data_IF_631424294077
#
_entry.id   IF_631424294077
#
_cell.length_a   1.000
_cell.length_b   1.000
_cell.length_c   1.000
_cell.angle_alpha   90.00
_cell.angle_beta   90.00
_cell.angle_gamma   90.00
#
_symmetry.space_group_name_H-M   'P 1'
#
loop_
_entity.id
_entity.type
_entity.pdbx_description
1 polymer ?
#
# COMPACT_ATOMS: atom_id res chain seq x y z
N UNK A 1 -6.48 -8.44 13.53
CA UNK A 1 -5.86 -8.81 12.20
C UNK A 1 -4.55 -9.34 12.62
N UNK A 2 -4.05 -10.34 12.21
CA UNK A 2 -3.02 -11.33 11.75
C UNK A 2 -2.13 -10.14 10.96
N UNK A 3 -0.70 -10.47 10.56
CA UNK A 3 0.13 -9.70 9.99
C UNK A 3 -0.34 -10.77 8.34
N UNK A 4 -0.25 -11.69 8.80
CA UNK A 4 -0.71 -12.37 7.02
C UNK A 4 -2.16 -11.75 6.34
N UNK A 5 -2.90 -11.89 7.83
CA UNK A 5 -4.00 -11.08 6.79
C UNK A 5 -4.41 -9.90 6.34
N UNK A 6 -3.47 -8.79 6.99
CA UNK A 6 -3.13 -7.47 6.80
C UNK A 6 -2.38 -7.60 5.26
N UNK A 7 -1.16 -8.27 5.03
CA UNK A 7 -1.13 -8.34 3.73
C UNK A 7 -2.36 -8.70 2.39
N UNK A 8 -2.91 -10.03 2.85
CA UNK A 8 -3.92 -10.26 2.08
C UNK A 8 -4.68 -9.36 1.97
N UNK A 9 -5.41 -8.49 2.92
CA UNK A 9 -6.17 -7.59 2.46
C UNK A 9 -5.52 -5.93 1.99
N UNK A 10 -4.68 -6.16 2.10
CA UNK A 10 -3.59 -4.71 1.60
C UNK A 10 -4.00 -5.14 0.21
N UNK A 11 -3.01 -6.10 -0.41
CA UNK A 11 -3.20 -6.37 -2.07
C UNK A 11 -4.51 -6.15 -2.31
N UNK A 12 -5.81 -6.57 -1.67
CA UNK A 12 -6.78 -6.73 -2.28
C UNK A 12 -6.90 -5.34 -2.52
N UNK A 13 -7.10 -4.20 -1.42
CA UNK A 13 -7.53 -3.02 -0.98
C UNK A 13 -6.18 -2.23 -2.59
N UNK A 14 -5.46 -3.06 -2.93
CA UNK A 14 -4.03 -1.83 -3.91
C UNK A 14 -4.66 -2.41 -5.31
N UNK A 15 -5.45 -3.53 -5.30
CA UNK A 15 -5.89 -3.98 -6.97
C UNK A 15 -7.24 -3.14 -6.81
N UNK A 16 -8.30 -2.43 -5.98
CA UNK A 16 -9.53 -1.89 -5.90
C UNK A 16 -9.00 -0.50 -6.36
N UNK A 17 -7.89 0.03 -5.85
CA UNK A 17 -7.64 1.30 -6.30
C UNK A 17 -6.84 1.43 -7.80
N UNK A 18 -6.17 0.41 -7.73
CA UNK A 18 -5.45 0.63 -9.34
C UNK A 18 -7.15 0.28 -10.10
N UNK A 19 -8.10 -0.39 -10.15
CA UNK A 19 -8.91 -0.40 -10.99
C UNK A 19 -9.92 0.71 -10.89
N UNK A 20 -10.14 1.47 -9.89
CA UNK A 20 -11.21 3.21 -9.91
C UNK A 20 -10.29 4.34 -10.14
N UNK A 21 -9.02 4.05 -11.09
CA UNK A 21 -8.56 5.13 -11.59
C UNK A 21 -8.82 5.23 -12.68
N UNK A 22 -8.77 6.66 -13.45
CA UNK A 22 -8.99 7.06 -14.59
C UNK A 22 -7.93 6.44 -15.72
N UNK A 23 -6.84 6.48 -15.28
CA UNK A 23 -5.60 5.82 -16.32
C UNK A 23 -5.84 4.91 -17.07
N UNK A 24 -5.84 4.87 -18.77
CA UNK A 24 -6.04 3.60 -18.98
C UNK A 24 -5.34 2.81 -18.92
N UNK A 25 -3.95 2.95 -18.58
CA UNK A 25 -2.41 1.49 -18.24
C UNK A 25 -2.71 1.31 -17.17
N UNK A 26 -3.45 1.63 -15.92
CA UNK A 26 -3.49 1.07 -14.55
C UNK A 26 -5.09 0.07 -14.24
N UNK A 27 -5.84 0.63 -15.12
CA UNK A 27 -7.15 -0.12 -15.29
C UNK A 27 -6.70 -1.78 -15.43
N UNK A 28 -5.66 -1.81 -16.38
CA UNK A 28 -5.58 -3.37 -16.44
C UNK A 28 -4.28 -3.90 -15.73
N UNK A 29 -3.67 -3.49 -14.71
CA UNK A 29 -2.73 -4.05 -13.62
C UNK A 29 -3.59 -4.06 -12.59
N UNK A 30 -2.90 -4.71 -12.01
CA UNK A 30 -2.99 -5.39 -10.24
C UNK A 30 -1.99 -5.90 -9.84
N UNK A 31 -2.42 -5.70 -8.57
CA UNK A 31 -1.14 -6.75 -7.93
C UNK A 31 -1.53 -7.91 -7.06
N UNK A 32 -0.36 -8.56 -6.67
CA UNK A 32 -0.28 -10.14 -6.64
C UNK A 32 1.02 -10.48 -5.78
N UNK A 33 0.85 -10.33 -5.01
CA UNK A 33 1.80 -10.54 -3.73
C UNK A 33 2.03 -9.10 -3.82
N UNK A 34 2.29 -8.97 -1.77
CA UNK A 34 2.79 -8.15 -1.16
C UNK A 34 3.54 -8.01 0.33
N UNK A 35 4.72 -7.99 0.52
CA UNK A 35 5.50 -8.43 1.91
C UNK A 35 6.55 -7.40 2.12
N UNK A 36 6.85 -6.99 3.26
CA UNK A 36 7.71 -6.02 3.63
C UNK A 36 7.64 -6.28 5.24
N UNK A 37 8.88 -5.17 5.81
CA UNK A 37 8.88 -5.08 7.30
C UNK A 37 8.74 -3.70 7.71
N UNK A 38 8.78 -3.49 8.69
CA UNK A 38 8.32 -2.69 9.78
C UNK A 38 9.59 -2.05 9.73
N UNK A 39 10.11 -0.52 9.33
CA UNK A 39 11.62 -0.11 9.23
C UNK A 39 11.59 1.05 10.16
N UNK A 40 12.09 0.89 11.50
CA UNK A 40 12.27 1.68 12.68
C UNK A 40 13.82 2.79 12.39
N UNK A 41 13.41 3.72 11.37
CA UNK A 41 14.84 4.47 11.34
C UNK A 41 15.29 5.34 12.88
N UNK A 42 16.57 5.52 12.39
CA UNK A 42 17.09 6.29 13.96
C UNK A 42 16.61 7.65 14.38
N UNK A 43 16.05 8.47 13.13
CA UNK A 43 15.16 9.81 13.16
C UNK A 43 13.90 9.30 12.18
N UNK A 44 13.26 10.45 12.38
CA UNK A 44 12.16 9.88 11.37
C UNK A 44 11.10 9.13 11.56
N UNK A 45 10.18 9.36 11.03
CA UNK A 45 9.03 8.15 11.48
C UNK A 45 9.00 6.94 10.77
N UNK A 46 8.69 5.75 11.73
CA UNK A 46 8.23 4.15 11.16
C UNK A 46 7.81 3.98 10.01
N UNK A 47 7.98 3.25 9.05
CA UNK A 47 7.18 2.88 7.75
C UNK A 47 7.58 0.90 7.75
N UNK A 48 6.91 0.80 6.58
CA UNK A 48 6.95 -0.85 6.10
C UNK A 48 7.38 -0.05 4.96
N UNK A 49 8.71 -1.41 4.45
CA UNK A 49 9.01 -1.35 3.21
C UNK A 49 9.36 -3.10 2.86
N UNK A 50 9.41 -3.00 1.51
CA UNK A 50 10.04 -4.43 0.75
C UNK A 50 9.57 -4.45 -0.79
N UNK A 51 8.65 -5.50 -0.96
CA UNK A 51 8.40 -6.00 -2.38
C UNK A 51 7.04 -5.99 -2.50
N UNK A 52 6.99 -5.81 -3.61
CA UNK A 52 4.89 -5.76 -4.61
C UNK A 52 5.27 -5.94 -5.77
N UNK A 53 4.54 -6.75 -6.35
CA UNK A 53 4.39 -7.66 -7.81
C UNK A 53 2.78 -7.02 -8.00
N UNK A 54 3.27 -6.01 -9.67
CA UNK A 54 2.52 -5.22 -10.05
C UNK A 54 2.59 -5.50 -11.17
N UNK A 55 1.02 -5.87 -12.38
CA UNK A 55 1.17 -6.34 -14.03
C UNK A 55 0.03 -6.80 -14.64
N UNK A 56 0.06 -6.68 -15.47
CA UNK A 56 -1.17 -7.36 -16.38
C UNK A 56 -1.39 -8.18 -17.15
N UNK A 57 -0.32 -9.07 -17.43
CA UNK A 57 -0.08 -10.29 -18.36
C UNK A 57 1.71 -11.37 -17.71
N UNK A 58 2.19 -10.62 -16.34
CA UNK A 58 3.02 -11.29 -15.97
C UNK A 58 3.37 -9.96 -14.87
N UNK A 59 3.73 -10.18 -13.60
CA UNK A 59 4.08 -9.72 -12.31
C UNK A 59 5.51 -9.17 -12.41
N UNK A 60 5.35 -7.67 -12.00
CA UNK A 60 6.77 -7.06 -12.26
C UNK A 60 7.10 -7.23 -10.55
N UNK A 61 8.47 -7.37 -10.30
CA UNK A 61 8.74 -7.13 -8.58
C UNK A 61 9.03 -5.52 -8.68
N UNK A 62 8.65 -4.99 -7.54
CA UNK A 62 8.97 -3.34 -7.34
C UNK A 62 9.22 -3.16 -5.61
N UNK A 63 9.57 -2.47 -5.62
CA UNK A 63 9.96 -1.62 -4.65
C UNK A 63 8.84 -0.92 -3.60
N UNK A 64 8.06 -1.23 -2.94
CA UNK A 64 7.21 -0.26 -2.35
C UNK A 64 7.35 -0.04 -0.33
N UNK A 65 7.54 1.07 -0.14
CA UNK A 65 6.99 1.59 1.16
C UNK A 65 5.46 1.98 1.26
N UNK A 66 5.64 2.13 2.39
CA UNK A 66 4.31 2.66 2.99
C UNK A 66 4.21 3.34 4.95
N UNK A 67 4.02 4.94 4.31
CA UNK A 67 4.44 5.95 5.30
C UNK A 67 3.19 5.17 6.02
N UNK A 68 3.19 5.22 7.54
CA UNK A 68 2.51 4.99 8.71
C UNK A 68 1.52 6.55 9.14
N UNK A 69 0.11 6.28 9.51
CA UNK A 69 -0.37 7.73 9.92
C UNK A 69 0.60 8.26 11.50
N UNK A 70 0.61 9.27 11.32
CA UNK A 70 1.22 9.76 12.20
C UNK A 70 0.41 9.71 14.02
N UNK A 71 -0.75 8.95 14.00
CA UNK A 71 -1.41 9.06 15.32
C UNK A 71 -1.03 7.61 15.92
N UNK A 72 -0.82 6.26 14.91
CA UNK A 72 -0.55 5.25 15.40
C UNK A 72 0.64 5.12 16.18
N UNK A 73 0.17 4.84 17.42
CA UNK A 73 1.58 4.41 18.11
C UNK A 73 1.87 2.79 17.95
N UNK A 74 3.08 2.85 17.37
CA UNK A 74 4.37 1.27 16.90
C UNK A 74 4.96 1.23 17.86
N UNK A 75 4.87 1.68 19.68
CA UNK A 75 5.89 1.78 20.45
C UNK A 75 5.65 -0.58 21.18
N UNK A 76 4.72 -0.98 20.54
CA UNK A 76 4.29 -2.68 20.96
C UNK A 76 4.14 -3.11 20.06
N UNK A 77 3.40 -4.37 19.81
CA UNK A 77 2.74 -5.02 18.68
C UNK A 77 2.52 -3.89 17.34
N UNK A 78 2.17 -4.50 16.12
CA UNK A 78 1.87 -3.97 14.91
C UNK A 78 -0.11 -3.53 15.42
N UNK A 79 0.01 -2.60 15.16
CA UNK A 79 -1.84 -2.44 15.16
C UNK A 79 -2.34 -2.79 13.73
N UNK A 80 -1.91 -3.60 13.07
CA UNK A 80 -2.03 -4.14 11.63
C UNK A 80 -3.58 -3.93 11.01
N UNK A 81 -4.49 -3.52 11.88
CA UNK A 81 -6.13 -3.40 11.22
C UNK A 81 -5.99 -2.17 11.17
N UNK A 82 -5.24 -0.87 12.45
CA UNK A 82 -5.20 0.18 11.84
C UNK A 82 -4.28 0.97 10.66
N UNK A 83 -3.56 -0.23 10.22
CA UNK A 83 -2.65 0.58 9.06
C UNK A 83 -3.56 0.11 7.71
N UNK A 84 -4.55 -0.78 7.57
CA UNK A 84 -5.71 -0.62 6.61
C UNK A 84 -5.51 0.17 5.89
N UNK A 85 -6.08 0.70 5.11
CA UNK A 85 -6.59 2.15 4.29
C UNK A 85 -8.27 1.19 3.90
N UNK A 86 -9.17 2.40 4.86
CA UNK A 86 -10.41 1.93 4.93
C UNK A 86 -11.52 2.24 3.70
N UNK A 87 -11.91 1.34 3.59
CA UNK A 87 -13.11 0.56 2.24
C UNK A 87 -13.16 2.02 1.50
N UNK A 88 -13.23 3.55 1.92
CA UNK A 88 -13.74 4.67 0.95
C UNK A 88 -12.93 5.20 1.22
N UNK A 89 -11.67 4.90 1.04
CA UNK A 89 -10.35 6.17 0.76
C UNK A 89 -9.87 5.37 -0.58
N UNK A 90 -9.40 6.38 -1.30
CA UNK A 90 -8.26 6.88 -2.41
C UNK A 90 -7.62 7.64 -2.29
N UNK A 91 -6.97 7.80 -3.59
CA UNK A 91 -5.85 8.93 -3.79
C UNK A 91 -4.37 8.18 -3.20
N UNK A 92 -4.55 7.03 -2.19
CA UNK A 92 -3.20 7.13 -1.36
C UNK A 92 -2.25 6.02 -1.73
N UNK A 93 -2.41 5.52 -3.02
CA UNK A 93 -1.35 4.72 -3.92
C UNK A 93 -0.86 5.47 -4.88
N UNK A 94 0.47 5.03 -5.09
CA UNK A 94 1.34 6.00 -6.20
C UNK A 94 2.36 4.66 -6.95
N UNK A 95 2.28 4.73 -7.98
CA UNK A 95 3.11 3.74 -9.06
C UNK A 95 3.60 4.37 -9.86
N UNK A 96 4.91 4.21 -9.77
CA UNK A 96 5.88 4.37 -10.72
C UNK A 96 6.54 3.27 -11.94
N UNK A 97 5.79 2.83 -12.92
CA UNK A 97 6.31 1.73 -13.30
C UNK A 97 7.55 1.87 -14.19
N UNK A 98 8.25 2.95 -14.51
CA UNK A 98 9.69 3.20 -14.95
C UNK A 98 10.73 2.74 -13.91
N UNK A 99 10.60 3.67 -12.67
CA UNK A 99 11.41 3.40 -11.75
C UNK A 99 10.75 2.31 -10.71
N UNK A 100 9.36 1.45 -10.95
CA UNK A 100 9.66 0.06 -10.64
C UNK A 100 9.47 0.65 -8.58
N UNK A 101 8.58 1.35 -8.60
CA UNK A 101 8.18 2.13 -7.23
C UNK A 101 7.18 1.86 -7.17
N UNK A 102 6.28 1.66 -5.64
CA UNK A 102 5.22 1.91 -5.03
C UNK A 102 5.34 2.76 -4.19
N UNK A 103 4.36 3.75 -3.60
CA UNK A 103 4.52 4.60 -2.47
C UNK A 103 2.85 4.58 -2.21
N UNK A 104 2.79 4.22 -0.41
CA UNK A 104 1.62 4.01 0.08
C UNK A 104 1.67 5.54 0.85
N UNK A 105 1.07 6.20 1.20
CA UNK A 105 0.62 7.61 2.02
C UNK A 105 -0.58 7.57 2.43
N UNK A 106 -1.21 7.05 3.15
CA UNK A 106 -2.34 7.06 4.18
C UNK A 106 -2.46 8.89 4.35
N UNK A 107 -1.55 9.21 4.90
CA UNK A 107 -2.02 10.47 5.06
C UNK A 107 -2.59 11.42 3.51
N UNK A 108 -2.37 11.37 2.81
CA UNK A 108 -2.62 11.71 1.38
C UNK A 108 -4.20 11.40 0.84
N UNK A 109 -4.81 10.06 1.90
CA UNK A 109 -5.60 9.56 1.11
C UNK A 109 -7.23 10.76 1.23
N UNK A 110 -7.95 10.54 -0.06
CA UNK A 110 -9.42 11.45 0.11
C UNK A 110 -10.46 10.59 0.46
N UNK A 111 -11.53 11.01 1.13
CA UNK A 111 -12.77 9.98 1.08
C UNK A 111 -13.57 9.84 -0.40
N UNK A 112 -13.50 8.66 -0.86
CA UNK A 112 -14.66 8.89 -1.59
C UNK A 112 -15.79 9.01 -1.44
N UNK A 113 -16.66 9.88 -1.94
CA UNK A 113 -17.90 10.01 -1.80
C UNK A 113 -18.97 9.58 -3.15
N UNK A 114 -18.68 8.42 -2.74
CA UNK A 114 -19.98 7.97 -3.91
C UNK A 114 -21.53 8.77 -4.11
#
# INVERSE_FOLDING_TARGET
MTEDEFWRKLEWRICLELSETNDKIFRWIWCDGIRGNLVRPPSGQPYLAGSIWIGSDGQTEMQFTMQLPREISIDGPTPWSALLPAENLTGWLFVDLQKKIVAIDLNRAETFNS
#
